data_IF_000495643401
#
_entry.id   IF_000495643401
#
_cell.length_a   1.000
_cell.length_b   1.000
_cell.length_c   1.000
_cell.angle_alpha   90.00
_cell.angle_beta   90.00
_cell.angle_gamma   90.00
#
_symmetry.space_group_name_H-M   'P 1'
#
loop_
_entity.id
_entity.type
_entity.pdbx_description
1 polymer ?
#
# COMPACT_ATOMS: atom_id res chain seq x y z
N UNK A 1 -8.34 12.52 11.79
CA UNK A 1 -7.65 13.52 13.00
C UNK A 1 -6.51 14.00 12.53
N UNK A 2 -6.85 14.88 12.61
CA UNK A 2 -5.65 15.89 12.15
C UNK A 2 -4.55 16.09 13.49
N UNK A 3 -2.83 15.61 13.03
CA UNK A 3 -2.32 15.87 14.26
C UNK A 3 -1.02 17.25 13.60
N UNK A 4 -1.50 18.21 14.52
CA UNK A 4 -0.29 18.99 14.15
C UNK A 4 1.09 18.67 14.85
N UNK A 5 2.15 18.72 14.19
CA UNK A 5 3.85 18.36 14.26
C UNK A 5 4.00 19.65 14.35
N UNK A 6 4.95 19.97 15.95
CA UNK A 6 5.95 21.14 15.83
C UNK A 6 7.02 20.58 15.97
N UNK A 7 8.25 20.75 15.00
CA UNK A 7 9.75 20.47 15.84
C UNK A 7 10.62 21.63 15.40
N UNK A 8 11.65 21.48 16.55
CA UNK A 8 12.75 22.88 16.48
C UNK A 8 13.53 22.43 15.53
N UNK A 9 14.30 23.08 14.71
CA UNK A 9 15.68 22.42 14.14
C UNK A 9 16.76 23.43 14.93
N UNK A 10 18.04 23.02 15.11
CA UNK A 10 19.24 23.68 15.52
C UNK A 10 19.29 25.00 15.75
N UNK A 11 19.01 25.50 14.82
CA UNK A 11 19.52 27.43 14.06
C UNK A 11 18.19 27.71 14.35
N UNK A 12 17.27 27.47 15.41
CA UNK A 12 15.90 28.15 16.32
C UNK A 12 14.65 28.48 15.26
N UNK A 13 14.45 28.07 14.15
CA UNK A 13 13.78 28.01 13.13
C UNK A 13 12.41 27.17 13.50
N UNK A 14 11.71 27.73 13.98
CA UNK A 14 10.27 26.68 13.61
C UNK A 14 9.57 25.90 12.49
N UNK A 15 10.08 24.22 12.92
CA UNK A 15 9.26 23.69 11.42
C UNK A 15 7.81 23.14 11.93
N UNK A 16 7.19 24.50 11.88
CA UNK A 16 5.25 23.86 11.71
C UNK A 16 4.94 22.96 10.65
N UNK A 17 4.33 22.26 11.01
CA UNK A 17 3.56 21.11 9.93
C UNK A 17 2.48 20.76 10.17
N UNK A 18 1.12 20.80 8.97
CA UNK A 18 -0.18 20.77 9.17
C UNK A 18 -0.20 19.39 8.49
N UNK A 19 -1.15 18.29 8.75
CA UNK A 19 -1.59 17.05 8.24
C UNK A 19 -2.72 17.48 8.50
N UNK A 20 -3.90 17.20 7.20
CA UNK A 20 -5.53 16.51 7.10
C UNK A 20 -5.31 15.47 6.17
N UNK A 21 -5.77 14.37 6.75
CA UNK A 21 -6.32 13.16 5.94
C UNK A 21 -7.73 12.87 5.88
N UNK A 22 -8.75 12.63 4.86
CA UNK A 22 -9.68 12.40 4.89
C UNK A 22 -9.48 11.12 3.74
N UNK A 23 -10.83 10.33 4.28
CA UNK A 23 -11.47 9.17 3.30
C UNK A 23 -12.77 8.84 3.23
N UNK A 24 -13.01 8.98 1.94
CA UNK A 24 -14.57 8.76 1.71
C UNK A 24 -14.73 7.44 0.70
N UNK A 25 -15.69 6.40 1.45
CA UNK A 25 -16.09 5.50 1.04
C UNK A 25 -16.78 5.84 -0.79
N UNK A 26 -16.73 5.55 -1.59
CA UNK A 26 -17.36 5.16 -2.79
C UNK A 26 -18.71 5.08 -3.08
N UNK A 27 -19.05 4.13 -2.27
CA UNK A 27 -20.69 3.96 -2.15
C UNK A 27 -21.38 5.32 -1.27
N UNK A 28 -21.17 5.90 -0.48
CA UNK A 28 -21.37 7.09 0.11
C UNK A 28 -21.49 7.87 -1.07
N UNK A 29 -20.57 8.38 -1.77
CA UNK A 29 -20.40 9.27 -2.86
C UNK A 29 -21.92 8.31 -3.72
N UNK A 30 -21.68 7.33 -4.17
CA UNK A 30 -22.42 7.55 -5.34
C UNK A 30 -23.98 6.83 -4.92
N UNK A 31 -23.97 6.44 -4.09
CA UNK A 31 -25.80 5.99 -3.67
C UNK A 31 -25.79 4.53 -3.66
N UNK A 32 -25.16 3.45 -3.78
CA UNK A 32 -24.91 2.04 -4.27
C UNK A 32 -24.37 1.50 -3.27
N UNK A 33 -24.98 0.31 -3.08
CA UNK A 33 -24.85 -0.92 -2.29
C UNK A 33 -23.77 -1.20 -2.04
N UNK A 34 -23.03 -1.31 -0.89
CA UNK A 34 -21.68 -1.97 -1.25
C UNK A 34 -21.00 -2.41 -2.00
N UNK A 35 -19.98 -2.81 -3.03
CA UNK A 35 -19.55 -3.09 -4.10
C UNK A 35 -18.33 -3.94 -3.16
N UNK A 36 -18.17 -5.38 -3.85
CA UNK A 36 -17.40 -6.64 -3.61
C UNK A 36 -16.20 -6.39 -4.78
N UNK A 37 -16.67 -5.29 -5.98
CA UNK A 37 -15.47 -5.30 -6.61
C UNK A 37 -15.09 -3.70 -6.76
N UNK A 38 -14.25 -3.57 -7.24
CA UNK A 38 -14.05 -1.88 -7.51
C UNK A 38 -13.33 -0.88 -6.73
N UNK A 39 -12.89 0.45 -7.31
CA UNK A 39 -12.35 1.22 -6.45
C UNK A 39 -13.14 1.22 -5.37
N UNK A 40 -13.35 1.18 -4.06
CA UNK A 40 -14.17 1.72 -2.98
C UNK A 40 -13.88 2.64 -1.81
N UNK A 41 -12.77 3.75 -2.00
CA UNK A 41 -12.46 4.33 -0.92
C UNK A 41 -11.56 5.91 -2.21
N UNK A 42 -11.90 7.04 -1.64
CA UNK A 42 -10.83 8.04 -2.20
C UNK A 42 -10.51 8.88 -0.75
N UNK A 43 -9.23 8.57 -1.18
CA UNK A 43 -8.03 9.04 0.32
C UNK A 43 -7.68 10.60 -0.27
N UNK A 44 -7.82 11.41 0.36
CA UNK A 44 -7.44 12.74 0.31
C UNK A 44 -6.02 13.47 1.52
N UNK A 45 -4.98 13.65 1.41
CA UNK A 45 -4.10 13.70 1.94
C UNK A 45 -3.27 15.13 1.54
N UNK A 46 -3.51 16.28 2.82
CA UNK A 46 -3.02 17.49 2.37
C UNK A 46 -2.27 17.70 3.65
N UNK A 47 -0.60 18.33 3.30
CA UNK A 47 0.39 18.74 3.86
C UNK A 47 0.58 20.19 3.67
N UNK A 48 1.29 20.85 4.66
CA UNK A 48 1.70 22.15 4.63
C UNK A 48 3.32 22.56 5.17
N UNK A 49 3.89 23.12 5.35
CA UNK A 49 5.27 23.15 6.15
C UNK A 49 5.13 24.93 6.80
N UNK A 50 4.14 25.69 5.98
CA UNK A 50 3.87 26.72 6.37
C UNK A 50 5.34 27.65 6.13
N UNK A 51 6.13 27.44 5.26
CA UNK A 51 7.17 27.95 4.59
C UNK A 51 7.18 27.77 3.10
N UNK A 52 5.90 27.21 2.64
CA UNK A 52 5.78 27.41 0.96
C UNK A 52 5.92 26.25 0.51
N UNK A 53 6.53 24.77 0.86
CA UNK A 53 5.96 23.56 0.57
C UNK A 53 4.83 23.18 1.13
N UNK A 54 3.54 22.79 0.27
CA UNK A 54 2.46 22.20 0.35
C UNK A 54 2.55 20.90 -0.67
N UNK A 55 1.98 19.96 -0.05
CA UNK A 55 1.45 18.74 -0.89
C UNK A 55 0.34 17.96 -0.77
N UNK A 56 -0.27 18.10 -1.90
CA UNK A 56 -1.96 16.99 -1.64
C UNK A 56 -1.33 16.21 -2.73
N UNK A 57 -2.01 15.06 -1.88
CA UNK A 57 -2.22 13.67 -2.76
C UNK A 57 -3.55 13.01 -2.32
N UNK A 58 -3.89 12.55 -3.46
CA UNK A 58 -5.35 12.11 -3.98
C UNK A 58 -4.79 10.34 -4.37
N UNK A 59 -5.85 9.68 -3.08
CA UNK A 59 -5.74 8.29 -3.92
C UNK A 59 -7.08 7.58 -3.54
N UNK A 60 -7.09 6.75 -5.10
CA UNK A 60 -8.65 5.91 -4.86
C UNK A 60 -7.83 4.23 -4.68
N UNK A 61 -8.44 3.59 -3.69
CA UNK A 61 -7.82 1.92 -3.25
C UNK A 61 -9.36 1.24 -3.72
N UNK A 62 -8.98 0.11 -4.01
CA UNK A 62 -9.82 -1.21 -3.96
C UNK A 62 -9.60 -2.33 -3.77
N UNK A 63 -10.20 -3.49 -3.38
CA UNK A 63 -9.78 -4.95 -3.22
C UNK A 63 -10.90 -6.11 -3.74
N UNK A 64 -10.05 -6.63 -4.21
CA UNK A 64 -10.88 -7.98 -4.33
C UNK A 64 -11.80 -8.67 -3.46
N UNK A 65 -13.39 -9.19 -3.62
CA UNK A 65 -14.10 -9.75 -2.76
C UNK A 65 -13.22 -11.22 -1.74
N UNK A 66 -12.38 -11.11 -1.76
CA UNK A 66 -11.73 -12.38 -0.93
C UNK A 66 -10.50 -11.44 -0.63
N UNK A 67 -10.24 -9.87 -0.69
CA UNK A 67 -9.28 -8.90 -0.55
C UNK A 67 -7.63 -9.84 -0.79
N UNK A 68 -7.66 -10.85 -1.62
CA UNK A 68 -6.54 -11.32 -2.31
C UNK A 68 -5.66 -10.38 -2.90
N UNK A 69 -6.64 -9.72 -3.79
CA UNK A 69 -6.24 -8.33 -4.90
C UNK A 69 -6.44 -7.52 -4.22
N UNK A 70 -5.48 -6.21 -3.70
CA UNK A 70 -5.18 -5.13 -3.51
C UNK A 70 -4.55 -4.32 -4.86
N UNK A 71 -5.64 -3.08 -5.21
CA UNK A 71 -4.56 -1.84 -5.90
C UNK A 71 -5.06 -0.80 -5.75
N UNK A 72 -4.41 0.26 -6.21
CA UNK A 72 -5.00 1.99 -5.91
C UNK A 72 -3.92 2.58 -6.83
N UNK A 73 -4.25 3.28 -7.31
CA UNK A 73 -4.21 4.62 -7.97
C UNK A 73 -3.98 5.98 -7.17
N UNK A 74 -2.57 6.71 -7.26
CA UNK A 74 -2.75 7.70 -6.61
C UNK A 74 -1.92 8.82 -7.59
N UNK A 75 -2.41 9.95 -7.45
CA UNK A 75 -1.99 11.24 -8.17
C UNK A 75 -1.89 12.01 -6.97
N UNK A 76 -0.23 13.33 -7.12
CA UNK A 76 -0.56 14.15 -6.41
C UNK A 76 0.23 15.47 -6.96
N UNK A 77 0.29 16.43 -6.08
CA UNK A 77 0.75 17.81 -6.68
C UNK A 77 1.78 18.13 -5.55
N UNK A 78 2.85 18.55 -5.30
CA UNK A 78 3.85 19.18 -4.67
C UNK A 78 3.95 20.86 -5.10
N UNK A 79 3.75 21.33 -4.34
CA UNK A 79 4.44 23.35 -4.54
C UNK A 79 5.21 23.39 -3.79
N UNK A 80 6.59 23.78 -4.51
CA UNK A 80 7.54 23.94 -3.44
C UNK A 80 8.15 25.39 -3.79
N UNK A 81 8.63 25.92 -2.79
CA UNK A 81 8.88 27.30 -2.94
C UNK A 81 10.13 27.65 -3.59
N UNK A 82 11.53 27.11 -3.25
CA UNK A 82 12.60 26.91 -3.53
C UNK A 82 12.77 26.08 -5.21
N UNK A 83 11.86 25.06 -5.30
CA UNK A 83 12.23 24.22 -6.91
C UNK A 83 10.63 24.41 -7.73
N UNK A 84 10.70 23.58 -8.64
CA UNK A 84 9.51 23.54 -9.91
C UNK A 84 8.48 22.81 -9.12
N UNK A 85 7.16 23.28 -9.27
CA UNK A 85 6.44 22.05 -8.93
C UNK A 85 6.27 20.84 -9.31
N UNK A 86 5.62 20.34 -8.96
CA UNK A 86 6.06 18.67 -9.02
C UNK A 86 4.57 18.26 -9.23
N UNK A 87 3.78 17.72 -9.72
CA UNK A 87 3.04 16.64 -10.11
C UNK A 87 3.28 15.08 -10.55
N UNK A 88 2.67 14.51 -9.51
CA UNK A 88 2.57 13.08 -9.80
C UNK A 88 1.23 11.90 -10.34
N UNK A 89 1.72 10.94 -10.94
CA UNK A 89 0.76 10.19 -11.14
C UNK A 89 1.67 8.31 -10.82
N UNK A 90 0.84 7.34 -10.03
CA UNK A 90 1.10 6.32 -9.64
C UNK A 90 -0.01 5.24 -9.75
N UNK A 91 0.83 4.18 -9.16
CA UNK A 91 -0.06 2.84 -9.87
C UNK A 91 0.37 1.65 -8.50
N UNK A 92 -0.20 1.08 -7.78
CA UNK A 92 0.07 -0.08 -7.10
C UNK A 92 -1.36 -1.29 -7.34
N UNK A 93 -0.47 -2.63 -7.07
CA UNK A 93 -1.05 -3.53 -7.50
C UNK A 93 -0.24 -4.47 -6.07
N UNK A 94 -1.32 -5.01 -5.50
CA UNK A 94 -0.53 -6.77 -5.18
C UNK A 94 -1.58 -7.82 -4.96
N UNK A 95 -1.14 -9.48 -5.09
CA UNK A 95 -1.54 -10.24 -4.77
C UNK A 95 -1.28 -11.18 -4.02
N UNK A 96 -2.31 -11.46 -2.67
CA UNK A 96 -2.26 -12.42 -1.95
C UNK A 96 -2.19 -13.94 -2.14
N UNK A 97 -1.05 -14.81 -2.30
CA UNK A 97 -0.95 -16.24 -2.59
C UNK A 97 -0.69 -17.36 -1.55
N UNK A 98 -1.02 -18.19 -1.59
CA UNK A 98 -0.91 -19.31 -0.19
C UNK A 98 0.98 -19.14 -0.02
N UNK A 99 1.44 -18.76 -1.16
CA UNK A 99 2.82 -18.95 -1.25
C UNK A 99 3.80 -17.82 -0.79
N UNK A 100 2.88 -16.79 -0.74
CA UNK A 100 3.94 -15.20 -0.59
C UNK A 100 2.99 -14.08 -1.41
N UNK A 101 3.28 -12.90 -0.88
CA UNK A 101 2.80 -11.87 -1.35
C UNK A 101 3.24 -10.94 -2.80
N UNK A 102 2.80 -11.08 -3.94
CA UNK A 102 3.21 -10.23 -4.95
C UNK A 102 2.94 -8.79 -5.07
N UNK A 103 3.76 -7.64 -4.98
CA UNK A 103 3.54 -6.49 -5.36
C UNK A 103 4.08 -5.66 -6.26
N UNK A 104 3.31 -4.82 -7.11
CA UNK A 104 4.51 -4.01 -7.82
C UNK A 104 3.48 -2.67 -7.88
N UNK A 105 4.28 -1.63 -8.16
CA UNK A 105 4.47 -0.17 -7.89
C UNK A 105 5.19 0.28 -9.16
N UNK A 106 4.19 1.40 -9.87
CA UNK A 106 4.39 2.16 -10.94
C UNK A 106 4.64 3.63 -10.55
N UNK A 107 5.09 4.87 -10.77
CA UNK A 107 5.38 6.39 -11.14
C UNK A 107 5.37 7.17 -11.97
N UNK A 108 5.21 8.05 -12.71
CA UNK A 108 5.61 9.03 -13.24
C UNK A 108 5.39 10.64 -12.64
N UNK A 109 6.27 11.41 -12.71
CA UNK A 109 6.38 12.98 -12.21
C UNK A 109 6.94 13.52 -13.56
N UNK A 110 5.85 15.10 -13.09
CA UNK A 110 6.20 16.00 -13.86
C UNK A 110 7.79 16.26 -14.81
N UNK A 111 8.53 16.46 -13.79
CA UNK A 111 10.20 16.24 -13.91
C UNK A 111 10.45 14.94 -14.46
N UNK A 112 9.81 14.24 -15.37
CA UNK A 112 10.12 13.14 -16.25
C UNK A 112 10.44 11.72 -15.30
N UNK A 113 11.05 12.10 -13.69
CA UNK A 113 11.08 11.29 -13.17
C UNK A 113 9.83 10.03 -13.45
N UNK A 114 10.56 8.93 -13.28
CA UNK A 114 9.66 7.09 -13.47
C UNK A 114 10.11 6.74 -12.41
N UNK A 115 9.43 5.97 -11.73
CA UNK A 115 10.13 4.90 -10.83
C UNK A 115 8.96 3.29 -11.09
N UNK A 116 9.30 2.58 -10.94
CA UNK A 116 8.89 0.84 -10.65
C UNK A 116 9.44 0.32 -9.30
N UNK A 117 8.78 -0.28 -8.95
CA UNK A 117 8.80 -1.28 -8.03
C UNK A 117 7.96 -2.78 -8.35
N UNK A 118 9.15 -4.09 -7.79
CA UNK A 118 8.50 -4.95 -7.63
C UNK A 118 8.98 -5.59 -6.63
N UNK A 119 8.04 -6.17 -5.28
CA UNK A 119 8.25 -6.78 -4.15
C UNK A 119 7.79 -8.28 -4.64
N UNK A 120 8.20 -9.04 -3.37
CA UNK A 120 7.80 -10.18 -3.37
C UNK A 120 7.96 -10.63 -1.99
N UNK A 121 7.05 -11.09 -0.94
CA UNK A 121 7.47 -11.76 0.30
C UNK A 121 6.97 -12.88 0.33
N UNK A 122 7.06 -13.65 1.32
CA UNK A 122 6.75 -15.55 1.57
C UNK A 122 7.85 -15.76 2.78
N UNK A 123 7.57 -17.11 3.29
CA UNK A 123 8.29 -18.39 3.98
C UNK A 123 8.74 -19.56 3.40
N UNK A 124 9.69 -20.52 3.50
CA UNK A 124 9.46 -21.93 3.33
C UNK A 124 10.22 -22.32 4.70
N UNK A 125 9.61 -23.64 4.77
CA UNK A 125 9.88 -24.81 5.85
C UNK A 125 10.61 -25.89 4.64
N UNK A 126 11.85 -26.18 5.44
CA UNK A 126 12.74 -27.65 4.95
C UNK A 126 12.57 -28.37 5.88
N UNK A 127 11.67 -29.61 5.24
CA UNK A 127 11.69 -30.76 6.49
C UNK A 127 11.46 -32.01 5.75
N UNK A 128 12.13 -33.34 6.72
CA UNK A 128 12.27 -34.94 5.72
C UNK A 128 11.08 -34.96 5.08
N UNK A 129 9.75 -34.39 5.28
CA UNK A 129 8.87 -34.60 4.36
C UNK A 129 8.89 -33.69 3.03
N UNK A 130 9.61 -32.93 2.47
CA UNK A 130 9.93 -32.27 1.76
C UNK A 130 9.94 -30.46 1.46
N UNK A 131 9.78 -29.60 0.72
CA UNK A 131 9.59 -28.01 1.31
C UNK A 131 8.10 -27.38 1.33
N UNK A 132 7.68 -26.96 2.40
CA UNK A 132 6.31 -26.22 2.33
C UNK A 132 6.55 -24.80 2.09
N UNK A 133 5.84 -24.23 1.39
CA UNK A 133 6.03 -22.83 1.20
C UNK A 133 4.58 -22.20 1.98
N UNK A 134 4.75 -20.51 2.53
CA UNK A 134 4.04 -19.99 3.37
C UNK A 134 3.75 -18.50 3.05
N UNK A 135 2.76 -17.74 3.22
CA UNK A 135 2.73 -16.26 2.99
C UNK A 135 3.14 -15.96 3.91
N UNK A 136 3.50 -16.65 5.54
CA UNK A 136 4.04 -15.92 6.30
C UNK A 136 5.56 -15.74 6.72
N UNK A 137 5.84 -14.24 7.43
CA UNK A 137 7.60 -14.73 7.47
C UNK A 137 7.68 -15.08 9.08
N UNK A 138 8.83 -15.77 9.09
CA UNK A 138 9.13 -16.82 10.38
C UNK A 138 10.46 -15.90 11.22
N UNK A 139 10.66 -15.98 12.45
CA UNK A 139 11.42 -15.85 13.50
C UNK A 139 12.02 -16.66 13.74
N UNK A 140 13.16 -16.51 14.74
CA UNK A 140 13.19 -17.70 15.60
C UNK A 140 12.71 -17.75 17.11
N UNK A 141 11.91 -17.06 17.20
CA UNK A 141 11.35 -16.86 18.69
C UNK A 141 9.67 -17.68 17.38
N UNK A 142 9.24 -17.99 16.66
CA UNK A 142 8.16 -18.54 16.22
C UNK A 142 8.06 -20.34 16.76
N UNK A 143 6.75 -20.59 17.04
CA UNK A 143 6.15 -21.93 17.00
C UNK A 143 5.53 -21.97 15.48
N UNK A 144 5.99 -22.96 14.51
CA UNK A 144 5.64 -23.61 13.60
C UNK A 144 5.06 -24.86 12.96
N UNK A 145 3.62 -25.19 13.05
CA UNK A 145 2.85 -26.18 12.34
C UNK A 145 2.92 -26.49 11.60
N UNK A 146 3.40 -27.85 11.12
CA UNK A 146 3.48 -28.06 9.77
C UNK A 146 2.12 -29.07 9.11
N UNK A 147 1.12 -28.78 8.41
CA UNK A 147 0.07 -29.73 8.43
C UNK A 147 0.66 -30.36 6.85
N UNK A 148 0.63 -31.38 7.32
CA UNK A 148 0.90 -32.72 6.19
C UNK A 148 -0.68 -33.39 5.46
N UNK A 149 -1.21 -33.12 4.40
CA UNK A 149 -2.37 -33.80 3.86
C UNK A 149 -1.40 -35.08 3.25
N UNK A 150 -1.34 -36.25 3.50
CA UNK A 150 -1.68 -37.34 2.62
C UNK A 150 -2.65 -37.45 1.58
N UNK A 151 -2.70 -37.48 0.25
CA UNK A 151 -3.83 -37.45 -0.34
C UNK A 151 -3.26 -38.86 -1.30
N UNK A 152 -4.19 -40.17 -0.85
CA UNK A 152 -4.47 -41.37 -0.97
C UNK A 152 -5.43 -41.13 -2.29
N UNK A 153 -4.43 -41.56 -3.44
CA UNK A 153 -4.76 -41.24 -4.77
C UNK A 153 -5.92 -42.84 -4.71
N UNK A 154 -7.16 -42.72 -4.65
CA UNK A 154 -7.97 -43.90 -4.47
C UNK A 154 -8.20 -44.02 -6.47
N UNK A 155 -6.96 -45.21 -6.81
CA UNK A 155 -7.79 -45.72 -8.06
C UNK A 155 -8.80 -46.31 -8.54
N UNK A 156 -9.49 -45.74 -9.15
CA UNK A 156 -10.38 -46.39 -9.97
C UNK A 156 -10.29 -47.76 -10.71
N UNK A 157 -10.64 -49.15 -10.16
CA UNK A 157 -11.01 -50.15 -10.80
C UNK A 157 -12.72 -49.98 -11.10
#
# INVERSE_FOLDING_TARGET
MSVPSVSWNEDGDTDDSVYLSFTIPIEKLLGTEQRTSGFQSIDTQISSDFKGNNQLNVSSSGYSDNARVSYSVNTGYTMNKASKDLSYVGGYASYESPWGTLAGSISANSDNSRQVSLSTDGGFVLHSGGLTFSNDSFSDSDTLAVVFRLQVLKERE
#
